data_IF_594697108125
#
_entry.id   IF_594697108125
#
_cell.length_a   1.000
_cell.length_b   1.000
_cell.length_c   1.000
_cell.angle_alpha   90.00
_cell.angle_beta   90.00
_cell.angle_gamma   90.00
#
_symmetry.space_group_name_H-M   'P 1'
#
loop_
_entity.id
_entity.type
_entity.pdbx_description
1 polymer ?
#
# COMPACT_ATOMS: atom_id res chain seq x y z
N UNK A 1 -9.88 -21.38 -6.11
CA UNK A 1 -10.44 -20.40 -6.83
C UNK A 1 -9.87 -18.81 -6.59
N UNK A 2 -9.21 -18.38 -7.46
CA UNK A 2 -7.98 -17.55 -7.75
C UNK A 2 -8.62 -16.41 -7.30
N UNK A 3 -9.31 -16.11 -6.40
CA UNK A 3 -9.55 -14.66 -5.68
C UNK A 3 -9.12 -13.51 -6.81
N UNK A 4 -9.73 -12.48 -7.18
CA UNK A 4 -8.95 -11.48 -7.93
C UNK A 4 -9.53 -10.16 -7.25
N UNK A 5 -8.22 -9.22 -6.90
CA UNK A 5 -8.48 -8.27 -6.80
C UNK A 5 -9.21 -7.30 -8.18
N UNK A 6 -10.62 -7.22 -7.99
CA UNK A 6 -11.07 -6.46 -9.34
C UNK A 6 -11.16 -5.18 -8.99
N UNK A 7 -10.64 -4.23 -9.27
CA UNK A 7 -10.94 -3.04 -9.32
C UNK A 7 -11.14 -2.41 -10.85
N UNK A 8 -11.51 -2.90 -11.62
CA UNK A 8 -12.20 -3.19 -12.95
C UNK A 8 -13.38 -1.78 -12.73
N UNK A 9 -14.35 -2.09 -11.22
CA UNK A 9 -15.49 -1.41 -11.14
C UNK A 9 -14.97 0.16 -10.87
N UNK A 10 -13.45 0.50 -10.46
CA UNK A 10 -12.62 1.89 -9.41
C UNK A 10 -13.33 2.90 -11.15
N UNK A 11 -13.14 2.05 -12.16
CA UNK A 11 -12.69 3.18 -13.30
C UNK A 11 -14.85 3.61 -13.93
N UNK A 12 -15.67 2.59 -13.46
CA UNK A 12 -16.98 2.63 -13.67
C UNK A 12 -17.98 3.63 -12.17
N UNK A 13 -17.09 3.75 -11.32
CA UNK A 13 -17.41 4.77 -10.41
C UNK A 13 -16.71 6.22 -10.40
N UNK A 14 -17.46 7.22 -10.73
CA UNK A 14 -16.93 8.48 -11.54
C UNK A 14 -15.98 8.87 -10.17
N UNK A 15 -16.56 9.22 -8.95
CA UNK A 15 -15.52 9.36 -7.75
C UNK A 15 -14.52 8.03 -7.27
N UNK A 16 -14.58 7.03 -7.41
CA UNK A 16 -13.26 6.45 -7.32
C UNK A 16 -12.10 6.60 -8.51
N UNK A 17 -12.81 6.97 -9.51
CA UNK A 17 -12.16 7.10 -11.04
C UNK A 17 -11.56 8.37 -10.92
N UNK A 18 -12.15 9.19 -10.59
CA UNK A 18 -11.31 10.50 -9.64
C UNK A 18 -10.79 10.82 -8.95
N UNK A 19 -10.69 10.20 -7.75
CA UNK A 19 -9.79 9.58 -6.64
C UNK A 19 -8.48 8.76 -7.23
N UNK A 20 -8.52 8.15 -8.06
CA UNK A 20 -7.64 7.37 -8.67
C UNK A 20 -6.63 8.06 -9.60
N UNK A 21 -7.23 9.33 -10.04
CA UNK A 21 -6.72 9.98 -11.19
C UNK A 21 -5.68 10.83 -10.66
N UNK A 22 -6.72 11.65 -9.16
CA UNK A 22 -5.46 12.42 -8.36
C UNK A 22 -4.34 11.91 -7.64
N UNK A 23 -5.03 10.80 -7.07
CA UNK A 23 -3.89 9.98 -6.25
C UNK A 23 -2.69 9.53 -6.80
N UNK A 24 -3.01 8.85 -8.58
CA UNK A 24 -2.07 8.11 -9.29
C UNK A 24 -1.42 8.58 -10.53
N UNK A 25 -2.72 8.63 -10.85
CA UNK A 25 -2.43 9.44 -13.00
C UNK A 25 -2.01 10.21 -12.74
N UNK A 26 -1.85 11.87 -12.09
CA UNK A 26 -2.18 13.17 -12.32
C UNK A 26 -0.80 13.00 -11.79
N UNK A 27 -0.72 12.56 -10.52
CA UNK A 27 0.86 12.50 -9.62
C UNK A 27 2.30 11.99 -10.82
N UNK A 28 1.53 11.12 -11.05
CA UNK A 28 2.81 10.21 -11.92
C UNK A 28 3.29 10.82 -13.04
N UNK A 29 2.15 11.49 -14.04
CA UNK A 29 2.17 11.78 -15.70
C UNK A 29 2.12 13.23 -15.46
N UNK A 30 2.14 14.02 -14.30
CA UNK A 30 2.02 15.69 -14.28
C UNK A 30 3.17 15.97 -13.44
N UNK A 31 2.58 15.88 -12.14
CA UNK A 31 3.57 16.17 -10.68
C UNK A 31 5.04 16.03 -10.57
N UNK A 32 5.12 14.95 -11.08
CA UNK A 32 6.88 14.13 -10.94
C UNK A 32 6.98 14.65 -11.67
N UNK A 33 7.40 14.77 -13.21
CA UNK A 33 7.57 15.16 -13.57
C UNK A 33 7.61 17.08 -14.13
N UNK A 34 6.99 17.68 -13.41
CA UNK A 34 6.83 19.19 -13.32
C UNK A 34 7.80 19.06 -12.22
N UNK A 35 7.86 18.54 -10.77
CA UNK A 35 8.57 18.67 -9.63
C UNK A 35 10.39 18.22 -9.97
N UNK A 36 10.66 17.24 -11.23
CA UNK A 36 12.12 16.86 -10.89
C UNK A 36 12.43 17.58 -12.53
N UNK A 37 11.84 18.50 -13.30
CA UNK A 37 12.33 19.25 -14.08
C UNK A 37 12.54 21.02 -13.51
N UNK A 38 11.84 20.91 -12.34
CA UNK A 38 11.81 22.51 -12.23
C UNK A 38 13.09 22.39 -10.55
N UNK A 39 12.50 21.43 -9.79
CA UNK A 39 13.83 20.88 -8.59
C UNK A 39 15.23 20.23 -8.72
N UNK A 40 15.26 19.73 -9.58
CA UNK A 40 16.02 18.61 -9.95
C UNK A 40 16.21 17.44 -8.73
N UNK A 41 17.68 17.47 -7.60
CA UNK A 41 18.07 16.50 -6.49
C UNK A 41 17.53 17.62 -5.19
N UNK A 42 16.87 18.40 -5.50
CA UNK A 42 16.64 19.38 -4.77
C UNK A 42 16.06 18.62 -3.32
N UNK A 43 16.73 18.44 -2.24
CA UNK A 43 16.02 17.65 -1.29
C UNK A 43 15.10 18.37 -0.17
N UNK A 44 13.43 17.87 -0.56
CA UNK A 44 12.50 18.62 0.10
C UNK A 44 11.59 17.46 0.96
N UNK A 45 10.47 17.64 1.79
CA UNK A 45 10.38 16.82 2.92
C UNK A 45 9.92 15.71 2.14
N UNK A 46 9.10 15.58 0.65
CA UNK A 46 8.92 14.50 -0.13
C UNK A 46 9.66 14.84 -1.22
N UNK A 47 9.88 13.43 -1.95
CA UNK A 47 10.83 13.48 -3.18
C UNK A 47 9.87 12.14 -3.94
N UNK A 48 10.12 12.73 -5.21
CA UNK A 48 9.65 11.35 -6.36
C UNK A 48 10.74 10.75 -6.41
N UNK A 49 9.99 9.23 -6.69
CA UNK A 49 11.04 7.98 -7.21
C UNK A 49 12.24 8.18 -7.38
N UNK A 50 12.17 9.32 -8.72
CA UNK A 50 13.56 9.15 -9.64
C UNK A 50 14.11 9.99 -8.64
N UNK A 51 13.86 11.10 -7.46
CA UNK A 51 14.53 11.83 -6.60
C UNK A 51 15.49 10.70 -5.59
N UNK A 52 14.23 10.20 -5.21
CA UNK A 52 14.85 9.08 -3.90
C UNK A 52 15.93 8.08 -4.54
N UNK A 53 15.73 7.45 -6.14
CA UNK A 53 16.52 6.70 -6.37
C UNK A 53 17.48 7.39 -6.86
N UNK A 54 18.04 8.72 -7.14
CA UNK A 54 19.89 9.10 -7.29
C UNK A 54 19.98 9.63 -5.69
N UNK A 55 18.99 9.55 -4.75
CA UNK A 55 19.57 10.38 -3.36
C UNK A 55 20.00 9.21 -2.55
N UNK A 56 19.59 8.05 -2.91
CA UNK A 56 19.90 6.60 -2.08
C UNK A 56 20.58 5.28 -3.22
N UNK A 57 21.27 6.28 -4.16
CA UNK A 57 21.77 5.44 -5.25
C UNK A 57 21.04 4.32 -5.66
N UNK A 58 20.16 4.06 -5.54
CA UNK A 58 19.46 2.69 -5.89
C UNK A 58 18.89 2.64 -6.98
N UNK A 59 18.33 1.44 -7.91
CA UNK A 59 17.77 1.32 -9.46
C UNK A 59 16.04 1.79 -9.14
N UNK A 60 16.19 1.59 -9.88
CA UNK A 60 14.36 1.82 -10.26
C UNK A 60 13.83 0.98 -11.29
N UNK A 61 13.19 0.35 -11.17
CA UNK A 61 12.52 -0.49 -11.84
C UNK A 61 10.85 -0.12 -12.15
N UNK A 62 10.40 -0.34 -13.10
CA UNK A 62 8.76 0.10 -13.26
C UNK A 62 8.33 -1.49 -14.26
N UNK A 63 7.84 -1.92 -12.92
CA UNK A 63 6.56 -2.89 -13.06
C UNK A 63 5.65 -3.05 -13.53
N UNK A 64 4.83 -3.66 -14.91
CA UNK A 64 3.29 -3.06 -15.61
C UNK A 64 2.23 -4.76 -14.93
N UNK A 65 2.78 -5.57 -14.25
CA UNK A 65 2.25 -6.75 -14.23
C UNK A 65 2.96 -7.75 -13.61
N UNK A 66 2.47 -8.32 -12.98
CA UNK A 66 3.02 -9.49 -12.33
C UNK A 66 2.22 -10.89 -12.69
N UNK A 67 1.83 -11.05 -13.75
CA UNK A 67 1.07 -12.07 -13.84
C UNK A 67 1.65 -12.48 -15.87
N UNK A 68 2.09 -11.78 -16.31
CA UNK A 68 2.73 -12.19 -17.70
C UNK A 68 3.95 -12.78 -17.54
N UNK A 69 4.88 -13.35 -18.30
CA UNK A 69 5.88 -14.29 -18.09
C UNK A 69 7.31 -13.15 -18.25
N UNK A 70 6.92 -11.97 -19.31
CA UNK A 70 8.31 -11.28 -19.53
C UNK A 70 8.41 -10.44 -18.09
N UNK A 71 7.09 -9.77 -17.90
CA UNK A 71 7.06 -8.97 -16.28
C UNK A 71 7.81 -9.53 -14.83
N UNK A 72 7.30 -10.90 -15.14
CA UNK A 72 8.02 -11.75 -13.84
C UNK A 72 9.19 -12.48 -13.82
N UNK A 73 9.72 -12.27 -15.36
CA UNK A 73 11.73 -12.34 -15.94
C UNK A 73 12.02 -11.24 -15.20
N UNK A 74 11.79 -10.08 -15.61
CA UNK A 74 11.93 -8.93 -14.96
C UNK A 74 12.68 -9.27 -13.48
N UNK A 75 11.42 -9.05 -12.81
CA UNK A 75 11.22 -9.43 -11.43
C UNK A 75 12.18 -9.95 -10.55
N UNK A 76 12.33 -11.14 -11.48
CA UNK A 76 13.40 -12.33 -10.82
C UNK A 76 15.07 -12.13 -11.27
N UNK A 77 15.17 -11.40 -12.07
CA UNK A 77 16.16 -11.04 -12.52
C UNK A 77 17.01 -10.58 -11.35
N UNK A 78 15.79 -9.00 -10.67
CA UNK A 78 16.04 -8.19 -9.90
C UNK A 78 16.24 -8.86 -8.89
N UNK A 79 15.57 -9.99 -7.95
CA UNK A 79 15.89 -10.09 -6.89
C UNK A 79 17.21 -11.36 -7.44
N UNK A 80 17.65 -11.96 -8.49
CA UNK A 80 18.95 -12.63 -8.74
C UNK A 80 19.85 -12.10 -8.60
N UNK A 81 19.77 -10.16 -9.16
CA UNK A 81 21.19 -9.39 -9.53
C UNK A 81 21.38 -8.61 -8.10
N UNK A 82 20.24 -8.03 -7.14
CA UNK A 82 20.14 -7.48 -6.23
C UNK A 82 20.27 -8.03 -4.90
N UNK A 83 19.71 -9.80 -4.82
CA UNK A 83 19.75 -10.53 -3.46
C UNK A 83 19.29 -9.79 -2.38
N UNK A 84 18.18 -9.56 -2.39
CA UNK A 84 17.51 -8.41 -1.46
C UNK A 84 17.59 -9.11 0.05
N UNK A 85 17.99 -8.54 1.06
CA UNK A 85 17.33 -8.97 2.60
C UNK A 85 16.33 -9.14 3.01
N UNK A 86 15.40 -7.83 2.35
CA UNK A 86 13.71 -7.65 3.16
C UNK A 86 12.89 -7.37 1.48
N UNK A 87 12.28 -7.58 1.29
CA UNK A 87 10.74 -7.03 0.48
C UNK A 87 9.91 -6.28 0.72
N UNK A 88 9.20 -5.86 0.81
CA UNK A 88 7.94 -4.69 1.27
C UNK A 88 6.89 -3.93 -0.17
N UNK A 89 5.74 -4.63 0.01
CA UNK A 89 4.34 -4.32 -0.30
C UNK A 89 3.74 -3.21 0.01
N UNK A 90 3.76 -1.89 -0.54
CA UNK A 90 3.03 -0.77 -0.48
C UNK A 90 2.21 -0.36 -1.46
N UNK A 91 0.28 -0.08 -1.19
CA UNK A 91 -0.57 -0.01 -2.06
C UNK A 91 -0.12 -0.43 -3.12
N UNK A 92 0.07 -1.59 -3.91
CA UNK A 92 0.32 -2.38 -4.56
C UNK A 92 -0.90 -2.77 -5.13
N UNK A 93 -1.53 -2.54 -6.81
CA UNK A 93 -2.21 -2.57 -7.19
C UNK A 93 -2.37 -4.06 -7.73
N UNK A 94 -1.00 -4.77 -8.00
CA UNK A 94 -0.66 -6.08 -8.60
C UNK A 94 -0.96 -7.48 -7.67
N UNK A 95 -1.30 -8.23 -8.22
CA UNK A 95 -1.41 -9.62 -7.52
C UNK A 95 -0.27 -10.13 -7.58
N UNK A 96 0.88 -10.26 -6.37
CA UNK A 96 1.95 -10.93 -6.63
C UNK A 96 2.03 -12.40 -6.80
N UNK A 97 2.57 -12.78 -7.84
CA UNK A 97 2.22 -14.19 -7.91
C UNK A 97 3.16 -15.27 -7.75
N UNK A 98 2.76 -16.57 -7.00
CA UNK A 98 3.44 -17.67 -6.59
C UNK A 98 4.84 -17.53 -6.73
N UNK A 99 5.00 -17.20 -8.26
CA UNK A 99 6.89 -17.51 -8.97
C UNK A 99 7.67 -16.50 -7.95
N UNK A 100 6.71 -15.40 -7.95
CA UNK A 100 7.42 -14.11 -7.47
C UNK A 100 7.90 -14.20 -5.71
N UNK A 101 7.06 -15.20 -5.01
CA UNK A 101 6.27 -14.89 -3.80
C UNK A 101 7.94 -16.20 -3.64
N UNK A 102 8.18 -17.47 -4.26
CA UNK A 102 9.09 -18.54 -4.15
C UNK A 102 10.40 -17.80 -4.73
N UNK A 103 10.95 -17.18 -5.40
CA UNK A 103 12.00 -16.40 -5.66
C UNK A 103 12.46 -15.56 -4.73
N UNK A 104 11.65 -15.28 -3.67
CA UNK A 104 11.68 -13.88 -3.24
C UNK A 104 11.90 -15.02 -1.55
N UNK A 105 11.93 -15.87 -1.58
CA UNK A 105 11.77 -17.03 -0.41
C UNK A 105 13.03 -17.32 -0.39
N UNK A 106 14.37 -17.20 -1.55
CA UNK A 106 15.55 -17.61 -1.79
C UNK A 106 16.41 -16.39 -0.73
N UNK A 107 16.17 -15.55 -1.06
CA UNK A 107 16.95 -14.38 -0.75
C UNK A 107 16.35 -13.57 0.83
N UNK A 108 17.85 -13.59 1.58
CA UNK A 108 17.46 -12.79 3.00
C UNK A 108 16.59 -13.03 3.99
N UNK A 109 15.49 -12.59 4.72
CA UNK A 109 14.52 -13.27 5.31
C UNK A 109 13.03 -14.04 4.46
N UNK A 110 13.46 -14.19 3.38
CA UNK A 110 12.77 -15.14 2.36
C UNK A 110 11.53 -14.76 2.45
N UNK A 111 10.73 -13.33 2.76
CA UNK A 111 9.35 -12.99 2.81
C UNK A 111 9.55 -11.90 2.14
N UNK A 112 8.20 -11.66 1.41
CA UNK A 112 7.77 -10.23 0.95
C UNK A 112 6.55 -9.99 2.00
N UNK A 113 6.84 -8.62 2.68
CA UNK A 113 6.10 -8.11 3.57
C UNK A 113 4.74 -6.91 2.61
N UNK A 114 3.94 -6.83 3.66
CA UNK A 114 2.64 -5.80 2.88
C UNK A 114 1.89 -5.33 4.07
N UNK A 115 2.16 -3.88 3.94
CA UNK A 115 0.79 -3.16 4.73
C UNK A 115 -0.65 -3.06 4.36
N UNK A 116 -1.28 -3.75 4.61
CA UNK A 116 -2.96 -3.70 4.17
C UNK A 116 -3.18 -2.35 5.44
N UNK A 117 -4.42 -1.63 4.70
CA UNK A 117 -5.27 -0.21 5.28
C UNK A 117 -6.17 -1.17 6.13
N UNK A 118 -6.51 -2.49 6.59
CA UNK A 118 -7.77 -2.61 7.94
C UNK A 118 -7.16 -3.79 8.61
N UNK A 119 -8.18 -4.51 9.72
CA UNK A 119 -7.63 -4.98 10.58
C UNK A 119 -7.77 -6.69 10.27
N UNK A 120 -6.43 -7.80 9.87
CA UNK A 120 -7.39 -8.80 9.07
C UNK A 120 -6.91 -9.87 10.40
N UNK A 121 -7.76 -11.37 10.27
CA UNK A 121 -8.07 -11.88 9.06
C UNK A 121 -9.20 -10.90 8.53
N UNK A 122 -10.29 -10.03 9.43
CA UNK A 122 -11.52 -9.35 9.09
C UNK A 122 -10.70 -8.05 7.76
N UNK A 123 -11.57 -8.27 6.91
CA UNK A 123 -11.66 -7.09 6.02
C UNK A 123 -10.13 -7.54 5.10
N UNK A 124 -10.12 -8.52 4.48
CA UNK A 124 -9.24 -8.62 3.48
C UNK A 124 -9.65 -7.72 2.11
N UNK A 125 -9.01 -7.32 1.28
CA UNK A 125 -9.42 -7.06 -0.11
C UNK A 125 -9.25 -5.45 -0.07
N UNK A 126 -9.73 -4.91 -0.47
CA UNK A 126 -9.83 -3.39 -0.82
C UNK A 126 -10.85 -2.52 -0.54
N UNK A 127 -10.22 -0.71 -0.56
CA UNK A 127 -11.07 0.12 0.28
C UNK A 127 -11.86 -0.54 1.57
N UNK A 128 -10.79 -1.19 2.62
CA UNK A 128 -11.74 -1.75 3.57
C UNK A 128 -12.01 -0.87 4.54
N UNK A 129 -10.61 0.16 4.73
CA UNK A 129 -10.61 1.51 5.74
C UNK A 129 -12.02 2.63 5.75
N UNK A 130 -12.46 2.26 4.30
CA UNK A 130 -13.71 3.56 3.91
C UNK A 130 -14.82 2.94 4.78
N UNK A 131 -15.40 1.44 4.42
CA UNK A 131 -15.94 1.19 5.68
C UNK A 131 -16.10 1.15 6.98
N UNK A 132 -14.38 1.34 7.09
CA UNK A 132 -14.58 1.39 9.25
C UNK A 132 -14.50 2.86 9.18
N UNK A 133 -14.42 4.14 8.50
CA UNK A 133 -14.69 5.04 8.36
C UNK A 133 -16.52 5.29 8.53
N UNK A 134 -17.18 4.42 7.46
CA UNK A 134 -18.67 4.64 7.88
C UNK A 134 -19.45 3.96 8.55
N UNK A 135 -18.60 3.33 9.55
CA UNK A 135 -18.77 2.73 10.62
C UNK A 135 -18.55 3.72 12.51
N UNK A 136 -17.81 4.76 11.74
CA UNK A 136 -17.09 5.43 12.56
C UNK A 136 -15.96 4.90 13.74
N UNK A 137 -15.55 3.67 13.36
CA UNK A 137 -14.63 3.04 14.01
C UNK A 137 -13.25 3.77 13.75
N UNK A 138 -12.42 3.42 14.64
CA UNK A 138 -11.04 3.67 14.37
C UNK A 138 -10.36 2.73 13.25
N UNK A 139 -9.53 3.33 12.76
CA UNK A 139 -9.18 2.53 11.81
C UNK A 139 -7.78 2.14 11.82
N UNK A 140 -7.93 0.81 11.51
CA UNK A 140 -6.95 -0.49 11.71
C UNK A 140 -5.77 -0.34 10.44
N UNK A 141 -4.72 -0.90 10.70
CA UNK A 141 -3.57 -1.01 9.74
C UNK A 141 -2.88 -2.71 10.10
N UNK A 142 -2.59 -3.53 9.39
CA UNK A 142 -1.74 -4.96 9.44
C UNK A 142 -0.89 -4.84 8.57
N UNK A 143 0.45 -5.14 9.31
CA UNK A 143 1.47 -5.64 8.36
C UNK A 143 1.69 -7.11 8.33
N UNK A 144 1.48 -8.03 7.15
CA UNK A 144 1.24 -9.34 7.31
C UNK A 144 2.78 -9.69 5.93
N UNK A 145 2.93 -10.77 6.25
CA UNK A 145 3.16 -11.65 5.05
C UNK A 145 2.68 -11.90 3.73
N UNK A 146 3.24 -11.64 2.62
CA UNK A 146 2.21 -12.21 0.98
C UNK A 146 2.74 -13.60 0.92
N UNK A 147 0.75 -14.25 0.84
CA UNK A 147 1.35 -15.43 0.40
C UNK A 147 0.73 -15.71 -1.12
N UNK A 148 0.25 -16.35 -1.43
CA UNK A 148 -0.90 -16.91 -2.54
C UNK A 148 -2.25 -16.71 -2.42
N UNK A 149 -3.15 -16.29 -1.41
CA UNK A 149 -4.41 -15.41 -1.15
C UNK A 149 -4.03 -14.38 -0.47
N UNK A 150 -4.86 -13.50 -1.55
CA UNK A 150 -4.74 -12.12 -1.20
C UNK A 150 -5.20 -11.62 0.63
N UNK A 151 -4.34 -11.10 0.92
CA UNK A 151 -3.97 -10.99 2.46
C UNK A 151 -4.09 -11.95 3.48
N UNK A 152 -4.04 -13.03 2.84
CA UNK A 152 -4.26 -14.05 4.00
C UNK A 152 -3.15 -14.68 4.93
N UNK A 153 -1.80 -13.89 4.82
CA UNK A 153 -0.21 -14.44 5.47
C UNK A 153 -0.72 -13.84 6.71
N UNK A 154 0.53 -14.29 7.26
CA UNK A 154 0.76 -14.35 8.64
C UNK A 154 0.86 -13.23 9.39
N UNK A 155 0.30 -12.81 10.17
CA UNK A 155 0.38 -11.34 10.47
C UNK A 155 1.85 -10.92 11.57
N UNK A 156 2.00 -9.88 10.97
CA UNK A 156 3.40 -9.07 11.51
C UNK A 156 3.20 -8.40 12.61
N UNK A 157 2.11 -7.62 12.56
CA UNK A 157 1.43 -6.62 13.48
C UNK A 157 0.12 -6.19 13.15
N UNK A 158 -0.67 -5.84 13.93
CA UNK A 158 -1.75 -4.93 13.88
C UNK A 158 -1.45 -3.70 14.67
N UNK A 159 -2.37 -2.33 14.19
CA UNK A 159 -2.28 -1.26 15.20
C UNK A 159 -3.41 -0.68 14.79
N UNK A 160 -3.71 0.45 15.50
CA UNK A 160 -4.93 1.44 15.21
C UNK A 160 -4.29 2.93 14.72
N UNK A 161 -5.06 3.49 14.20
CA UNK A 161 -4.96 4.88 14.50
C UNK A 161 -6.34 5.53 14.73
N UNK A 162 -6.32 6.88 15.16
CA UNK A 162 -7.58 7.72 15.70
C UNK A 162 -8.23 8.07 14.74
N UNK A 163 -9.72 8.18 13.99
CA UNK A 163 -10.20 8.89 13.04
C UNK A 163 -10.05 9.64 13.33
N UNK A 164 -9.57 10.68 12.15
CA UNK A 164 -10.51 12.17 12.61
C UNK A 164 -11.50 12.18 11.06
N UNK A 165 -12.76 12.57 11.80
CA UNK A 165 -14.12 12.69 11.03
C UNK A 165 -13.99 14.51 10.35
N UNK A 166 -12.88 14.69 10.27
CA UNK A 166 -12.90 15.97 9.64
C UNK A 166 -11.78 16.22 8.91
N UNK A 167 -11.25 14.90 8.18
CA UNK A 167 -10.26 14.65 7.16
C UNK A 167 -10.98 13.69 6.67
N UNK A 168 -10.16 13.97 5.10
CA UNK A 168 -10.88 12.77 3.81
C UNK A 168 -10.77 11.40 3.99
N UNK A 169 -10.74 10.89 3.24
CA UNK A 169 -10.69 9.32 3.15
C UNK A 169 -9.11 9.27 3.23
N UNK A 170 -8.57 9.80 2.08
CA UNK A 170 -7.51 10.10 1.47
C UNK A 170 -6.07 10.18 2.80
N UNK A 171 -6.80 11.50 3.49
CA UNK A 171 -6.06 11.84 4.48
C UNK A 171 -5.52 10.62 5.59
N UNK A 172 -7.00 10.58 6.20
CA UNK A 172 -7.18 9.19 6.91
C UNK A 172 -5.92 8.06 6.46
N UNK A 173 -6.25 7.69 5.54
CA UNK A 173 -5.72 6.86 4.33
C UNK A 173 -3.88 6.69 4.91
N UNK A 174 -3.51 8.02 4.44
CA UNK A 174 -1.77 8.85 4.67
C UNK A 174 -1.77 8.17 5.86
N UNK A 175 -2.41 8.60 6.92
CA UNK A 175 -2.23 8.29 8.26
C UNK A 175 -1.79 6.65 9.07
N UNK A 176 -2.53 5.88 8.40
CA UNK A 176 -2.86 4.63 8.08
C UNK A 176 -1.76 4.19 7.72
N UNK A 177 -1.55 4.42 6.85
CA UNK A 177 0.40 4.22 5.88
C UNK A 177 1.37 4.42 6.74
N UNK A 178 1.46 5.81 7.37
CA UNK A 178 2.36 6.21 7.88
C UNK A 178 2.90 5.18 9.01
N UNK A 179 1.71 4.97 9.51
CA UNK A 179 1.98 4.00 11.11
C UNK A 179 2.04 2.60 10.61
N UNK A 180 1.53 2.42 9.66
CA UNK A 180 2.57 0.76 9.08
C UNK A 180 4.14 0.95 8.50
N UNK A 181 4.23 1.97 7.93
CA UNK A 181 5.57 2.49 7.79
C UNK A 181 6.42 2.29 8.87
N UNK A 182 6.39 3.30 10.24
CA UNK A 182 6.86 2.81 11.21
C UNK A 182 7.54 1.66 11.82
N UNK A 183 5.92 1.01 11.88
CA UNK A 183 6.26 -0.57 12.31
C UNK A 183 6.85 -1.38 11.81
N UNK A 184 7.07 -1.46 10.42
CA UNK A 184 8.16 -1.97 9.27
C UNK A 184 9.64 -1.49 9.89
N UNK A 185 9.50 -0.51 10.16
CA UNK A 185 11.33 0.17 10.47
C UNK A 185 11.43 -0.13 11.56
N UNK A 186 10.67 -0.32 12.76
CA UNK A 186 10.64 -1.00 14.29
C UNK A 186 11.12 -2.39 13.76
N UNK A 187 10.65 -3.54 13.54
CA UNK A 187 10.91 -4.54 12.82
C UNK A 187 12.33 -4.51 12.26
N UNK A 188 12.43 -3.63 10.93
CA UNK A 188 13.54 -3.90 10.33
C UNK A 188 15.07 -3.83 11.86
N UNK A 189 14.94 -2.90 12.78
CA UNK A 189 15.42 -3.02 13.84
C UNK A 189 15.61 -3.66 14.86
N UNK A 190 14.38 -4.61 15.16
CA UNK A 190 14.33 -5.62 15.64
C UNK A 190 15.21 -6.88 14.97
N UNK A 191 15.09 -7.13 13.43
CA UNK A 191 15.98 -8.26 12.29
C UNK A 191 17.38 -7.79 12.83
N UNK A 192 17.81 -6.58 13.15
CA UNK A 192 19.00 -6.01 12.98
C UNK A 192 19.81 -6.37 14.35
N UNK A 193 18.74 -6.61 15.05
CA UNK A 193 19.36 -6.80 16.58
C UNK A 193 19.28 -8.72 16.70
N UNK A 194 18.96 -9.36 15.78
CA UNK A 194 19.13 -10.77 15.35
C UNK A 194 18.10 -11.92 16.03
N UNK A 195 16.36 -11.24 16.27
CA UNK A 195 15.42 -11.47 16.36
C UNK A 195 14.85 -11.85 14.76
N UNK A 196 13.97 -12.69 15.11
CA UNK A 196 13.75 -13.99 13.92
C UNK A 196 12.01 -12.55 13.13
N UNK A 197 11.73 -12.52 14.28
CA UNK A 197 10.02 -11.94 14.35
C UNK A 197 10.16 -10.99 15.16
N UNK A 198 9.08 -10.08 15.15
CA UNK A 198 9.03 -9.18 15.75
C UNK A 198 8.38 -9.22 16.97
N UNK A 199 8.58 -8.54 18.15
CA UNK A 199 8.10 -8.48 19.30
C UNK A 199 5.80 -8.50 19.35
N UNK A 200 5.54 -7.79 18.31
CA UNK A 200 4.31 -7.92 17.59
C UNK A 200 3.64 -8.77 17.37
N UNK A 201 4.41 -10.03 16.43
CA UNK A 201 4.35 -10.83 15.83
C UNK A 201 2.59 -11.56 16.71
N UNK A 202 1.92 -12.17 15.81
CA UNK A 202 0.45 -12.62 15.66
C UNK A 202 0.63 -13.55 15.25
N UNK A 203 1.12 -14.55 14.75
CA UNK A 203 1.44 -15.62 13.73
C UNK A 203 0.23 -15.63 12.53
N UNK A 204 -0.02 -17.14 12.80
CA UNK A 204 -0.94 -17.61 11.16
C UNK A 204 -2.59 -16.65 11.83
N UNK A 205 -3.13 -16.21 10.66
CA UNK A 205 -4.52 -15.78 10.41
C UNK A 205 -5.63 -17.00 10.85
N UNK A 206 -6.19 -17.00 11.63
CA UNK A 206 -7.59 -17.45 11.81
C UNK A 206 -8.60 -17.12 10.49
N UNK A 207 -8.29 -17.83 9.38
CA UNK A 207 -9.25 -17.48 8.26
C UNK A 207 -10.81 -17.86 8.22
N UNK A 208 -11.18 -18.56 9.80
CA UNK A 208 -12.84 -18.84 9.53
C UNK A 208 -13.14 -17.46 9.96
N UNK A 209 -12.72 -16.39 10.62
CA UNK A 209 -13.30 -14.89 10.75
C UNK A 209 -13.02 -14.18 9.35
N UNK A 210 -12.61 -14.68 8.09
CA UNK A 210 -11.76 -13.90 6.90
C UNK A 210 -12.91 -13.27 6.62
N UNK A 211 -13.11 -11.55 6.52
CA UNK A 211 -14.33 -11.09 5.57
C UNK A 211 -13.32 -10.39 4.91
N UNK A 212 -14.08 -10.37 3.38
CA UNK A 212 -13.56 -10.07 1.94
C UNK A 212 -14.32 -8.94 1.34
N UNK A 213 -13.68 -7.69 0.79
CA UNK A 213 -13.96 -6.39 0.53
C UNK A 213 -13.78 -6.38 -0.61
N UNK A 214 -14.74 -5.85 -1.88
CA UNK A 214 -14.39 -5.75 -3.09
C UNK A 214 -14.62 -4.24 -3.58
N UNK A 215 -14.01 -3.72 -4.18
CA UNK A 215 -13.80 -1.96 -5.08
C UNK A 215 -15.46 -1.84 -5.07
N UNK A 216 -16.10 -0.56 -4.09
CA UNK A 216 -17.28 0.18 -3.94
C UNK A 216 -18.09 -0.03 -5.10
N UNK A 217 -19.33 0.05 -5.14
CA UNK A 217 -20.45 0.12 -5.84
C UNK A 217 -20.69 1.55 -5.96
N UNK A 218 -21.74 2.19 -7.05
CA UNK A 218 -21.91 3.63 -6.80
C UNK A 218 -22.63 3.76 -6.09
N UNK A 219 -23.34 3.07 -5.84
CA UNK A 219 -24.78 3.27 -4.47
C UNK A 219 -23.79 3.49 -3.19
N UNK A 220 -22.72 2.23 -3.01
CA UNK A 220 -22.12 2.42 -1.38
C UNK A 220 -21.23 3.56 -1.61
N UNK A 221 -20.22 4.29 -2.61
CA UNK A 221 -19.72 5.57 -2.47
C UNK A 221 -20.94 6.64 -1.99
N UNK A 222 -22.25 6.71 -2.80
CA UNK A 222 -22.95 7.72 -2.65
C UNK A 222 -23.74 7.59 -0.94
N UNK A 223 -23.53 5.85 -0.49
CA UNK A 223 -24.39 6.43 1.04
C UNK A 223 -22.90 6.35 2.06
N UNK A 224 -21.65 6.47 1.30
CA UNK A 224 -20.40 7.13 2.63
C UNK A 224 -21.00 8.52 1.79
N UNK A 225 -20.82 8.87 1.14
CA UNK A 225 -21.28 10.45 1.31
C UNK A 225 -22.08 11.42 1.53
N UNK A 226 -23.76 10.51 1.81
CA UNK A 226 -24.46 10.87 2.47
C UNK A 226 -24.60 10.83 4.21
N UNK A 227 -23.25 9.96 4.49
CA UNK A 227 -22.59 9.89 5.60
C UNK A 227 -21.58 11.06 6.15
N UNK A 228 -21.18 11.89 5.23
CA UNK A 228 -20.64 12.78 5.06
C UNK A 228 -19.14 12.85 4.94
N UNK A 229 -19.08 11.44 4.57
CA UNK A 229 -17.47 11.02 4.26
C UNK A 229 -16.89 11.20 2.87
N UNK A 230 -15.79 12.28 2.78
CA UNK A 230 -15.60 12.65 1.12
C UNK A 230 -14.08 11.91 0.91
N UNK A 231 -14.24 11.29 -0.55
CA UNK A 231 -12.98 10.77 -0.49
C UNK A 231 -11.81 11.22 -0.58
N UNK A 232 -11.80 12.53 -1.43
CA UNK A 232 -10.36 13.41 -1.25
C UNK A 232 -10.66 15.10 -0.83
N UNK A 233 -9.87 15.64 -0.56
CA UNK A 233 -10.42 16.98 -0.60
C UNK A 233 -9.00 17.42 -1.12
N UNK A 234 -9.31 18.86 -2.29
CA UNK A 234 -8.24 19.86 -3.19
C UNK A 234 -7.60 20.41 -2.21
N UNK A 235 -7.96 21.14 -0.44
CA UNK A 235 -6.93 21.62 0.31
C UNK A 235 -6.22 20.80 0.59
N UNK A 236 -6.36 19.36 0.90
CA UNK A 236 -5.82 18.25 1.58
C UNK A 236 -4.48 17.24 0.67
N UNK A 237 -4.92 17.52 -0.61
CA UNK A 237 -4.16 17.37 -1.95
C UNK A 237 -3.25 18.29 -2.05
N UNK A 238 -3.31 19.45 -1.91
CA UNK A 238 -2.64 20.65 -2.21
C UNK A 238 -1.54 21.12 -1.13
N UNK A 239 -2.07 20.31 -0.05
CA UNK A 239 -0.89 20.29 0.98
C UNK A 239 -0.33 19.60 1.53
N UNK A 240 -0.83 18.18 0.71
CA UNK A 240 0.60 16.82 0.52
C UNK A 240 1.41 17.60 -0.61
N UNK A 241 1.06 18.07 -1.49
CA UNK A 241 1.85 18.84 -2.63
C UNK A 241 2.62 19.69 -2.47
N UNK A 242 2.43 20.71 -1.26
CA UNK A 242 3.44 21.62 -0.66
C UNK A 242 4.57 20.69 -0.36
N UNK A 243 4.53 19.84 -0.05
CA UNK A 243 5.77 19.13 1.04
C UNK A 243 6.36 18.94 -0.06
N UNK A 244 6.46 18.56 -1.42
CA UNK A 244 7.62 17.83 -2.79
C UNK A 244 8.50 19.89 -2.73
N UNK A 245 7.94 20.62 -2.46
CA UNK A 245 8.52 21.92 -3.06
C UNK A 245 9.19 22.58 -1.32
N UNK A 246 8.76 22.35 -0.33
CA UNK A 246 9.20 22.94 1.00
C UNK A 246 10.27 21.75 1.74
#
# INVERSE_FOLDING_TARGET
MSQKVSRKAESQVEKLSKFNFLTKDYIRNIVFPCIEKNLGNKKCHLMTFNQLARQYECELYRIKSTKNREEQDKIIAIYQEHEPYISLSLRNNLIISSEIIKVASEYGVGKIFNIHSSKLPERAGVWCSLWDMAEGKSLYGTLHIVEEGIDTGSIIGAYSVDLNKNYSYLKNLCLIYKKGAQIFLEYIDELAQGYSFPFSWEGKQDLSKRTYYRTPTYQEVNQMEDLGIELFSYSEIFEILAYYFL
#
